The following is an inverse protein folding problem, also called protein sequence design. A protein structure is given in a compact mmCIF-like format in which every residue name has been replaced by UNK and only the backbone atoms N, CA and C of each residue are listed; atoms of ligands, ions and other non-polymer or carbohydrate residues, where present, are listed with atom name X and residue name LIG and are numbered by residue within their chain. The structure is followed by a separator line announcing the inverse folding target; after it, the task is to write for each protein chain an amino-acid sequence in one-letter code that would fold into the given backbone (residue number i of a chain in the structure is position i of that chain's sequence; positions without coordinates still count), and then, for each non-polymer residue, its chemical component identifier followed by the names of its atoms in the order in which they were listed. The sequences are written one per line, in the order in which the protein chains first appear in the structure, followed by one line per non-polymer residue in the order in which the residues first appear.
data_IF_924274952521
#
_entry.id   IF_924274952521
#
_cell.length_a   1.000
_cell.length_b   1.000
_cell.length_c   1.000
_cell.angle_alpha   90.00
_cell.angle_beta   90.00
_cell.angle_gamma   90.00
#
_symmetry.space_group_name_H-M   'P 1'
#
loop_
_entity.id
_entity.type
_entity.pdbx_description
1 polymer ?
#
# COMPACT_ATOMS: atom_id res chain seq x y z
N UNK A 1 -12.88 -82.47 38.21
CA UNK A 1 -12.01 -81.36 38.48
C UNK A 1 -11.76 -80.27 37.61
N UNK A 2 -12.76 -79.35 37.68
CA UNK A 2 -12.36 -78.44 35.96
C UNK A 2 -11.90 -77.30 36.72
N UNK A 3 -10.61 -76.89 36.42
CA UNK A 3 -10.16 -75.46 36.57
C UNK A 3 -10.68 -74.93 35.19
N UNK A 4 -11.41 -73.73 35.54
CA UNK A 4 -11.58 -72.65 34.97
C UNK A 4 -10.58 -71.47 34.47
N UNK A 5 -9.94 -71.54 33.50
CA UNK A 5 -8.38 -70.32 33.18
C UNK A 5 -9.99 -69.32 32.71
N UNK A 6 -9.66 -68.32 33.42
CA UNK A 6 -9.89 -66.83 33.46
C UNK A 6 -8.93 -65.92 32.24
N UNK A 7 -9.32 -65.74 30.63
CA UNK A 7 -8.34 -65.01 29.91
C UNK A 7 -8.77 -63.19 30.32
N UNK A 8 -7.60 -62.92 30.90
CA UNK A 8 -8.07 -61.33 31.30
C UNK A 8 -7.52 -60.80 30.01
N UNK A 9 -8.43 -60.40 29.04
CA UNK A 9 -7.99 -59.15 27.87
C UNK A 9 -7.47 -57.92 28.20
N UNK A 10 -6.34 -57.17 28.08
CA UNK A 10 -6.19 -56.35 28.58
C UNK A 10 -5.89 -55.50 27.12
N UNK A 11 -6.89 -54.98 27.18
CA UNK A 11 -6.82 -53.72 26.23
C UNK A 11 -6.29 -52.21 26.25
N UNK A 12 -5.13 -52.43 25.27
CA UNK A 12 -3.98 -51.56 25.63
C UNK A 12 -5.04 -50.19 24.70
N UNK A 13 -5.10 -49.37 24.87
CA UNK A 13 -5.28 -47.82 24.30
C UNK A 13 -4.49 -47.27 24.12
N UNK A 14 -3.98 -47.34 22.93
CA UNK A 14 -2.98 -46.54 22.75
C UNK A 14 -3.34 -45.13 22.12
N UNK A 15 -3.10 -44.11 23.20
CA UNK A 15 -3.07 -43.03 23.00
C UNK A 15 -2.40 -42.19 21.95
N UNK A 16 -2.59 -41.90 20.47
CA UNK A 16 -2.42 -41.30 19.32
C UNK A 16 -2.07 -39.51 19.66
N UNK A 17 -1.03 -39.50 20.14
CA UNK A 17 -0.99 -37.86 20.74
C UNK A 17 -0.39 -37.21 18.92
N UNK A 18 -1.68 -37.06 18.24
CA UNK A 18 -1.14 -36.39 17.35
C UNK A 18 -0.70 -34.52 17.10
N UNK A 19 0.43 -34.80 16.99
CA UNK A 19 1.36 -33.80 17.24
C UNK A 19 0.97 -33.10 15.59
N UNK A 20 0.37 -31.42 15.65
CA UNK A 20 0.06 -31.01 15.03
C UNK A 20 1.14 -30.00 15.08
N UNK A 21 1.93 -30.43 13.83
CA UNK A 21 3.02 -29.26 13.79
C UNK A 21 2.83 -28.20 13.23
N UNK A 22 3.27 -27.04 13.53
CA UNK A 22 3.19 -25.51 13.28
C UNK A 22 3.20 -25.62 11.36
N UNK A 23 2.23 -25.41 10.52
CA UNK A 23 2.27 -25.44 9.08
C UNK A 23 3.22 -24.22 8.98
N UNK A 24 4.44 -24.46 8.76
CA UNK A 24 5.67 -22.96 8.02
C UNK A 24 4.94 -22.09 7.33
N UNK A 25 4.26 -21.16 7.30
CA UNK A 25 3.76 -20.35 6.57
C UNK A 25 4.74 -19.54 5.57
N UNK A 26 5.41 -20.74 4.35
CA UNK A 26 6.19 -20.04 3.29
C UNK A 26 5.88 -18.92 3.12
N UNK A 27 6.66 -17.55 3.46
CA UNK A 27 6.45 -16.23 3.08
C UNK A 27 6.62 -16.76 1.55
N UNK A 28 5.59 -15.76 0.83
CA UNK A 28 5.72 -16.55 -0.92
C UNK A 28 6.54 -15.64 -1.27
N UNK A 29 7.50 -16.34 -2.37
CA UNK A 29 8.89 -16.31 -2.99
C UNK A 29 8.76 -14.68 -3.71
N UNK A 30 9.60 -13.98 -3.37
CA UNK A 30 9.31 -12.22 -3.46
C UNK A 30 9.54 -12.07 -4.51
N UNK A 31 8.98 -11.88 -5.83
CA UNK A 31 8.73 -11.81 -7.62
C UNK A 31 9.65 -10.85 -7.50
N UNK A 32 10.17 -9.88 -7.54
CA UNK A 32 11.66 -8.70 -7.77
C UNK A 32 12.28 -8.35 -6.50
N UNK A 33 13.43 -7.64 -6.68
CA UNK A 33 14.03 -6.99 -5.24
C UNK A 33 14.44 -5.95 -5.69
N UNK A 34 14.04 -5.06 -5.12
CA UNK A 34 14.90 -3.50 -5.42
C UNK A 34 15.60 -3.31 -4.04
N UNK A 35 17.14 -2.61 -4.22
CA UNK A 35 18.08 -2.50 -3.51
C UNK A 35 17.83 -0.91 -2.68
N UNK A 36 17.72 -0.93 -1.58
CA UNK A 36 17.26 0.52 -0.96
C UNK A 36 18.57 1.51 -1.23
N UNK A 37 18.41 2.94 -1.80
CA UNK A 37 19.65 4.00 -2.30
C UNK A 37 19.39 4.88 -1.02
N UNK A 38 20.36 5.60 -1.02
CA UNK A 38 19.97 6.72 -0.40
C UNK A 38 18.80 7.71 -0.64
N UNK A 39 18.17 8.33 0.35
CA UNK A 39 16.69 8.71 0.69
C UNK A 39 15.99 8.49 -0.02
N UNK A 40 15.68 6.96 0.08
CA UNK A 40 14.51 5.83 -0.20
C UNK A 40 13.90 6.08 1.15
N UNK A 41 12.38 5.87 0.71
CA UNK A 41 11.33 5.27 1.73
C UNK A 41 10.53 4.21 1.50
N UNK A 42 9.89 3.57 2.35
CA UNK A 42 9.15 2.24 1.14
C UNK A 42 8.23 2.99 0.44
N UNK A 43 7.22 4.15 0.60
CA UNK A 43 7.15 4.91 -0.32
C UNK A 43 7.32 5.73 -1.74
N UNK A 44 8.61 5.68 -1.71
CA UNK A 44 9.42 6.06 -2.98
C UNK A 44 9.72 4.69 -3.39
N UNK A 45 10.58 4.04 -3.14
CA UNK A 45 10.15 2.13 -3.40
C UNK A 45 8.76 1.90 -4.11
N UNK A 46 8.07 2.25 -3.62
CA UNK A 46 6.61 1.80 -4.28
C UNK A 46 6.64 2.72 -5.58
N UNK A 47 6.85 3.77 -5.62
CA UNK A 47 6.49 4.70 -6.65
C UNK A 47 7.72 4.03 -7.97
N UNK A 48 8.86 3.67 -7.50
CA UNK A 48 10.19 3.67 -8.58
C UNK A 48 10.02 2.21 -9.07
N UNK A 49 9.01 1.17 -8.39
CA UNK A 49 8.72 0.18 -8.68
C UNK A 49 7.35 -0.27 -9.37
N UNK A 50 6.65 1.34 -9.42
CA UNK A 50 4.99 1.56 -10.20
C UNK A 50 4.24 0.49 -9.75
N UNK A 51 4.20 0.62 -8.05
CA UNK A 51 3.31 0.04 -7.15
C UNK A 51 3.01 0.75 -5.94
N UNK A 52 1.82 -0.31 -5.10
CA UNK A 52 1.17 0.41 -4.01
C UNK A 52 2.30 0.53 -3.06
N UNK A 53 1.98 1.71 -1.95
CA UNK A 53 2.84 1.56 -0.49
C UNK A 53 2.23 -0.26 -0.02
N UNK A 54 0.82 0.21 0.46
CA UNK A 54 0.32 -1.42 1.03
C UNK A 54 1.10 -2.59 0.38
N UNK A 55 1.29 -2.60 -0.76
CA UNK A 55 1.49 -3.75 -1.88
C UNK A 55 3.00 -4.14 -1.05
N UNK A 56 3.78 -2.99 -1.51
CA UNK A 56 5.30 -3.32 -0.81
C UNK A 56 5.50 -3.54 0.77
N UNK A 57 4.51 -2.64 1.67
CA UNK A 57 5.05 -3.17 2.63
C UNK A 57 4.38 -4.75 3.27
N UNK A 58 3.70 -4.99 2.84
CA UNK A 58 2.77 -6.66 2.81
C UNK A 58 3.96 -7.38 2.50
N UNK A 59 4.63 -7.02 0.91
CA UNK A 59 5.43 -8.44 0.37
C UNK A 59 6.31 -8.36 1.62
N UNK A 60 6.70 -7.09 2.29
CA UNK A 60 8.19 -7.58 3.26
C UNK A 60 7.65 -7.55 4.86
N UNK A 61 6.33 -7.32 5.03
CA UNK A 61 6.21 -7.38 6.64
C UNK A 61 6.08 -6.62 7.37
N UNK A 62 6.32 -5.36 6.47
CA UNK A 62 6.66 -4.02 7.06
C UNK A 62 5.69 -2.88 7.41
N UNK A 63 5.84 -2.13 8.39
CA UNK A 63 4.92 -1.01 8.71
C UNK A 63 5.81 0.29 8.17
N UNK A 64 4.64 1.20 7.90
CA UNK A 64 5.17 2.12 7.31
C UNK A 64 6.46 2.89 8.15
N UNK A 65 6.45 2.70 9.65
CA UNK A 65 7.33 2.95 10.47
C UNK A 65 8.66 2.62 10.64
N UNK A 66 8.36 1.42 9.96
CA UNK A 66 9.66 0.00 9.76
C UNK A 66 11.04 0.90 9.21
N UNK A 67 11.97 1.09 9.45
CA UNK A 67 13.27 1.81 9.29
C UNK A 67 14.02 0.76 7.58
N UNK A 68 14.16 1.61 6.91
CA UNK A 68 15.26 1.21 5.87
C UNK A 68 16.72 1.69 5.48
N UNK A 69 17.03 0.68 5.90
CA UNK A 69 18.49 1.63 5.52
C UNK A 69 19.52 0.85 3.92
N UNK A 70 20.26 1.87 3.64
CA UNK A 70 20.95 1.79 2.44
C UNK A 70 21.59 0.25 2.03
N UNK A 71 20.93 -0.34 1.30
CA UNK A 71 21.28 -1.46 0.76
C UNK A 71 20.55 -2.87 0.69
N UNK A 72 19.62 -2.53 1.60
CA UNK A 72 18.17 -2.99 2.00
C UNK A 72 17.49 -3.84 0.91
N UNK A 73 17.42 -4.66 0.93
CA UNK A 73 16.80 -5.94 -0.05
C UNK A 73 15.28 -5.73 0.17
N UNK A 74 14.67 -4.73 -0.81
CA UNK A 74 13.20 -4.58 -0.48
C UNK A 74 12.22 -5.32 -1.84
N UNK A 75 11.57 -6.51 -1.33
CA UNK A 75 10.42 -7.17 -2.05
C UNK A 75 9.63 -6.44 -2.81
N UNK A 76 9.54 -6.08 -4.03
CA UNK A 76 8.67 -5.30 -4.99
C UNK A 76 7.77 -6.43 -5.85
N UNK A 77 6.77 -6.01 -6.40
CA UNK A 77 5.87 -6.94 -7.68
C UNK A 77 6.93 -6.91 -8.78
N UNK A 78 7.22 -8.16 -9.48
CA UNK A 78 7.63 -8.82 -10.49
C UNK A 78 7.13 -7.91 -12.07
N UNK A 79 5.82 -7.14 -11.67
CA UNK A 79 5.35 -6.91 -12.80
C UNK A 79 5.19 -5.28 -12.85
N UNK A 80 6.26 -4.89 -13.53
CA UNK A 80 5.90 -2.98 -14.12
C UNK A 80 5.04 -3.17 -14.80
N UNK A 81 3.58 -2.28 -14.13
CA UNK A 81 2.50 -1.90 -14.85
C UNK A 81 3.34 -0.82 -16.07
N UNK A 82 3.33 -0.76 -17.16
CA UNK A 82 4.14 0.32 -17.71
C UNK A 82 3.85 1.12 -17.32
N UNK A 83 4.45 2.41 -16.91
CA UNK A 83 4.08 3.88 -16.87
C UNK A 83 3.27 4.43 -17.74
N UNK A 84 1.76 4.89 -17.33
CA UNK A 84 0.70 5.37 -18.22
C UNK A 84 0.72 6.74 -18.56
N UNK A 85 1.52 6.71 -19.80
CA UNK A 85 0.94 8.28 -20.27
C UNK A 85 0.14 8.38 -20.78
N UNK A 86 0.05 9.80 -20.17
CA UNK A 86 -1.14 10.80 -19.88
C UNK A 86 -2.22 10.90 -21.66
N UNK A 87 -2.71 10.64 -21.96
CA UNK A 87 -3.35 11.09 -22.69
C UNK A 87 -5.28 10.45 -22.33
N UNK A 88 -5.40 9.44 -22.22
CA UNK A 88 -6.76 9.25 -21.48
C UNK A 88 -7.07 8.47 -20.05
N UNK A 89 -7.52 9.34 -19.10
CA UNK A 89 -7.75 9.58 -18.06
C UNK A 89 -8.86 8.36 -17.86
N UNK A 90 -8.41 6.80 -17.27
CA UNK A 90 -9.54 5.97 -17.25
C UNK A 90 -10.82 6.88 -16.59
N UNK A 91 -11.87 6.09 -16.79
CA UNK A 91 -12.78 6.86 -16.45
C UNK A 91 -13.31 5.93 -15.00
N UNK A 92 -12.62 6.16 -13.92
CA UNK A 92 -12.77 5.46 -12.56
C UNK A 92 -14.42 5.57 -12.29
N UNK A 93 -14.46 4.60 -11.61
CA UNK A 93 -15.93 4.35 -10.85
C UNK A 93 -15.84 4.85 -9.63
N UNK A 94 -16.53 5.74 -8.79
CA UNK A 94 -16.34 6.25 -7.18
C UNK A 94 -15.52 5.05 -6.58
N UNK A 95 -16.12 3.71 -6.04
CA UNK A 95 -15.27 2.40 -5.84
C UNK A 95 -13.64 2.45 -5.82
N UNK A 96 -13.55 2.50 -6.98
CA UNK A 96 -12.24 2.12 -7.53
C UNK A 96 -11.48 3.45 -7.13
N UNK A 97 -11.78 4.77 -7.26
CA UNK A 97 -11.32 6.02 -6.54
C UNK A 97 -10.89 5.49 -4.70
N UNK A 98 -11.73 5.31 -4.50
CA UNK A 98 -11.94 4.85 -2.54
C UNK A 98 -10.76 3.58 -2.15
N UNK A 99 -10.63 3.08 -3.59
CA UNK A 99 -9.76 1.81 -2.98
C UNK A 99 -8.46 2.46 -3.36
N UNK A 100 -8.39 3.32 -4.29
CA UNK A 100 -7.09 4.12 -4.78
C UNK A 100 -6.55 4.37 -3.86
N UNK A 101 -7.45 5.32 -2.80
CA UNK A 101 -7.27 6.18 -1.47
C UNK A 101 -6.48 5.40 -0.40
N UNK A 102 -7.13 4.38 -0.48
CA UNK A 102 -7.12 3.44 0.61
C UNK A 102 -5.66 2.60 0.39
N UNK A 103 -5.26 2.17 -0.50
CA UNK A 103 -4.14 1.83 -1.30
C UNK A 103 -3.22 2.26 -1.18
N UNK A 104 -3.00 3.86 -0.98
CA UNK A 104 -1.93 5.02 -0.95
C UNK A 104 -1.55 5.55 0.47
N UNK A 105 -2.67 5.09 1.28
CA UNK A 105 -2.44 5.54 2.96
C UNK A 105 -2.77 4.75 3.42
N UNK A 106 -2.00 4.32 5.09
CA UNK A 106 -2.05 3.81 5.98
C UNK A 106 -3.31 3.53 6.47
N UNK A 107 -3.60 2.55 7.28
CA UNK A 107 -5.19 1.75 7.78
C UNK A 107 -5.62 2.76 8.85
N UNK A 108 -4.49 3.64 9.56
CA UNK A 108 -4.92 4.35 10.53
C UNK A 108 -5.57 5.87 9.95
N UNK A 109 -5.09 5.78 9.28
CA UNK A 109 -5.26 7.33 8.37
C UNK A 109 -6.46 7.39 7.43
N UNK A 110 -6.70 6.14 6.62
CA UNK A 110 -7.48 6.02 5.30
C UNK A 110 -8.79 6.93 5.82
N UNK A 111 -9.59 6.73 6.60
CA UNK A 111 -10.71 7.49 6.94
C UNK A 111 -10.64 8.99 6.92
N UNK A 112 -9.96 9.45 7.55
CA UNK A 112 -9.30 10.79 7.49
C UNK A 112 -8.87 11.48 5.88
N UNK A 113 -8.39 10.53 5.17
CA UNK A 113 -8.06 10.79 3.89
C UNK A 113 -9.12 10.42 2.83
N UNK A 114 -10.19 9.92 3.12
CA UNK A 114 -11.14 9.79 2.22
C UNK A 114 -12.33 10.88 2.86
N UNK A 115 -12.53 11.24 3.89
CA UNK A 115 -13.16 12.39 4.69
C UNK A 115 -12.56 13.53 3.34
N UNK A 116 -11.22 13.73 3.40
CA UNK A 116 -10.58 15.01 2.78
C UNK A 116 -10.97 15.19 1.24
N UNK A 117 -10.47 13.76 0.29
CA UNK A 117 -10.76 13.58 -1.06
C UNK A 117 -12.52 13.88 -1.44
N UNK A 118 -13.47 13.30 -0.43
CA UNK A 118 -14.31 14.14 -0.38
C UNK A 118 -15.25 15.15 -0.40
N UNK A 119 -14.45 16.21 0.45
CA UNK A 119 -14.32 17.37 0.88
C UNK A 119 -13.93 17.88 -0.50
N UNK A 120 -12.93 17.92 -0.88
CA UNK A 120 -12.05 18.56 -1.75
C UNK A 120 -12.64 18.75 -3.40
N UNK A 121 -12.99 17.10 -3.40
CA UNK A 121 -13.75 16.76 -4.95
C UNK A 121 -14.88 16.47 -5.16
N UNK A 122 -15.08 15.81 -4.60
CA UNK A 122 -16.43 14.52 -4.36
C UNK A 122 -15.93 13.32 -4.72
N UNK A 123 -14.47 12.80 -4.99
CA UNK A 123 -14.08 11.72 -5.38
C UNK A 123 -13.77 11.89 -7.04
N UNK A 124 -13.66 12.74 -7.36
CA UNK A 124 -13.33 13.36 -8.63
C UNK A 124 -11.90 13.15 -8.95
N UNK A 125 -11.36 12.50 -9.72
CA UNK A 125 -9.91 12.37 -10.13
C UNK A 125 -9.68 13.83 -11.33
N UNK A 126 -10.87 14.15 -11.60
CA UNK A 126 -10.71 15.40 -12.88
C UNK A 126 -10.59 16.58 -12.54
N UNK A 127 -10.74 16.82 -10.64
CA UNK A 127 -11.43 17.75 -10.64
C UNK A 127 -10.37 19.25 -10.71
N UNK A 128 -10.18 20.24 -11.59
CA UNK A 128 -9.97 21.93 -11.13
C UNK A 128 -10.64 22.59 -10.44
N UNK A 129 -10.24 22.88 -9.48
CA UNK A 129 -10.63 24.18 -9.24
C UNK A 129 -11.02 25.31 -10.00
N UNK A 130 -12.09 26.22 -9.51
CA UNK A 130 -12.25 27.27 -10.37
C UNK A 130 -10.56 28.56 -10.87
N UNK A 131 -9.95 28.59 -10.10
CA UNK A 131 -8.52 29.52 -9.78
C UNK A 131 -7.77 28.83 -11.02
N UNK A 132 -8.13 27.06 -11.22
CA UNK A 132 -7.00 26.60 -11.88
C UNK A 132 -5.66 26.14 -10.74
N UNK A 133 -5.73 26.42 -9.98
CA UNK A 133 -4.54 25.95 -9.09
C UNK A 133 -4.02 24.58 -8.61
N UNK A 134 -5.45 24.12 -8.63
CA UNK A 134 -5.62 23.05 -7.18
C UNK A 134 -5.95 21.60 -8.15
N UNK A 135 -5.75 20.73 -8.23
CA UNK A 135 -5.75 19.86 -9.03
C UNK A 135 -6.35 18.20 -8.02
N UNK A 136 -7.23 17.35 -8.99
CA UNK A 136 -7.81 16.27 -9.07
C UNK A 136 -8.26 15.84 -6.89
N UNK A 137 -8.00 14.77 -6.68
CA UNK A 137 -8.93 14.46 -5.55
C UNK A 137 -8.12 14.90 -4.35
N UNK A 138 -7.32 15.08 -3.98
CA UNK A 138 -6.78 16.30 -2.92
C UNK A 138 -6.20 17.29 -2.89
N UNK A 139 -6.87 18.23 -4.52
CA UNK A 139 -7.06 19.36 -4.79
C UNK A 139 -5.49 20.08 -4.33
N UNK A 140 -4.56 19.78 -5.07
CA UNK A 140 -2.78 19.82 -5.00
C UNK A 140 -2.90 21.03 -5.58
N UNK A 141 -2.04 22.00 -5.10
CA UNK A 141 -1.74 23.28 -5.54
C UNK A 141 -0.23 22.82 -6.57
N UNK A 142 -0.61 22.49 -7.65
CA UNK A 142 0.43 22.19 -8.01
C UNK A 142 1.83 23.20 -8.09
N UNK A 143 1.87 24.98 -8.62
CA UNK A 143 2.35 25.45 -8.38
C UNK A 143 3.44 25.69 -7.08
N UNK A 144 2.92 25.52 -5.98
CA UNK A 144 3.40 25.54 -4.95
C UNK A 144 4.23 24.35 -4.53
N UNK A 145 4.19 23.34 -4.86
CA UNK A 145 4.58 21.84 -4.38
C UNK A 145 5.60 21.28 -6.13
N UNK A 146 5.57 22.11 -6.89
CA UNK A 146 6.78 21.15 -8.28
C UNK A 146 7.72 20.84 -7.77
N UNK A 147 8.38 21.87 -6.65
CA UNK A 147 10.07 21.66 -6.70
C UNK A 147 9.78 20.13 -5.70
N UNK A 148 9.56 19.85 -4.76
CA UNK A 148 9.12 18.10 -4.51
C UNK A 148 8.10 16.76 -5.39
N UNK A 149 7.14 17.47 -5.91
CA UNK A 149 6.25 16.58 -6.35
C UNK A 149 7.02 15.63 -7.49
N UNK A 150 8.15 15.64 -7.74
CA UNK A 150 8.55 14.90 -8.93
C UNK A 150 9.45 13.83 -8.09
N UNK A 151 9.08 13.42 -6.94
CA UNK A 151 9.61 13.18 -5.84
C UNK A 151 8.38 11.47 -5.95
N UNK A 152 7.89 11.88 -6.47
CA UNK A 152 6.38 11.04 -6.41
C UNK A 152 5.56 10.81 -7.36
N UNK A 153 6.86 11.23 -8.80
CA UNK A 153 6.47 10.81 -10.30
C UNK A 153 5.71 11.86 -11.24
N UNK A 154 5.16 13.34 -10.07
CA UNK A 154 4.45 14.25 -10.58
C UNK A 154 5.57 15.23 -11.16
N UNK A 155 5.62 15.39 -12.50
CA UNK A 155 6.37 16.55 -13.38
C UNK A 155 5.47 17.59 -14.24
N UNK A 156 3.95 17.46 -14.19
CA UNK A 156 3.47 18.44 -14.63
C UNK A 156 2.02 18.58 -14.03
N UNK A 157 0.91 19.61 -13.57
CA UNK A 157 -0.05 19.63 -13.43
C UNK A 157 -1.13 18.67 -13.21
N UNK A 158 -0.77 18.21 -14.86
CA UNK A 158 -2.18 17.51 -15.37
C UNK A 158 -1.89 15.71 -15.21
N UNK A 159 -0.77 15.44 -14.79
CA UNK A 159 -0.61 14.25 -13.69
C UNK A 159 -1.07 13.97 -12.93
N UNK A 160 -1.42 15.35 -11.81
CA UNK A 160 -2.29 15.08 -10.49
C UNK A 160 -3.84 14.57 -10.71
N UNK A 161 -4.11 14.95 -11.77
CA UNK A 161 -5.24 14.64 -12.11
C UNK A 161 -5.86 12.68 -12.32
N UNK A 162 -4.80 11.74 -12.39
CA UNK A 162 -4.26 10.82 -12.28
C UNK A 162 -4.72 10.09 -10.55
N UNK A 163 -5.25 9.81 -10.28
CA UNK A 163 -5.77 9.65 -8.78
C UNK A 163 -4.72 8.59 -8.32
N UNK A 164 -4.33 7.54 -8.54
CA UNK A 164 -2.85 7.69 -7.96
C UNK A 164 -1.81 7.96 -7.31
N UNK A 165 -1.25 8.87 -8.49
CA UNK A 165 -0.30 9.92 -8.34
C UNK A 165 -1.31 10.85 -7.55
N UNK A 166 -2.15 11.71 -7.62
CA UNK A 166 -2.84 12.43 -7.02
C UNK A 166 -2.96 12.08 -4.76
N UNK A 167 -3.42 10.78 -4.93
CA UNK A 167 -3.20 10.01 -3.39
C UNK A 167 -1.59 9.98 -3.04
N UNK A 168 -0.62 9.49 -3.82
CA UNK A 168 0.15 9.59 -3.06
C UNK A 168 0.81 10.69 -3.11
N UNK A 169 0.60 11.61 -3.78
CA UNK A 169 1.20 13.16 -3.75
C UNK A 169 0.63 14.00 -2.14
N UNK A 170 -1.07 13.62 -2.24
CA UNK A 170 -1.20 13.85 -1.17
C UNK A 170 -0.68 13.43 0.32
N UNK A 171 -0.36 12.13 0.91
CA UNK A 171 0.22 11.09 1.98
C UNK A 171 1.13 11.51 1.66
N UNK A 172 2.29 12.09 0.56
CA UNK A 172 3.55 12.84 0.91
C UNK A 172 3.23 13.99 1.29
N UNK A 173 2.19 15.24 1.15
CA UNK A 173 2.40 15.71 1.95
C UNK A 173 1.94 16.40 3.09
N UNK A 174 0.97 15.19 3.42
CA UNK A 174 0.80 14.85 4.86
C UNK A 174 2.11 14.69 5.84
N UNK A 175 3.04 13.89 5.02
CA UNK A 175 4.44 13.67 5.11
C UNK A 175 4.79 14.70 5.68
N UNK A 176 5.54 15.55 5.15
CA UNK A 176 6.35 16.74 5.30
C UNK A 176 5.74 17.40 5.79
N UNK A 177 4.63 17.73 6.33
CA UNK A 177 3.89 18.70 6.99
C UNK A 177 3.79 17.93 8.78
N UNK A 178 3.80 16.95 8.82
CA UNK A 178 3.65 16.53 9.82
C UNK A 178 2.43 16.03 10.41
N UNK A 179 1.35 16.33 9.53
CA UNK A 179 0.07 16.09 9.33
C UNK A 179 -1.00 16.67 8.48
N UNK A 180 -2.53 16.97 9.02
CA UNK A 180 -3.27 17.32 7.74
C UNK A 180 -3.12 18.60 8.01
N UNK A 181 -2.47 19.46 8.26
CA UNK A 181 -2.12 21.18 8.14
C UNK A 181 -2.30 21.77 6.76
N UNK A 182 -2.18 21.25 5.59
CA UNK A 182 -2.47 20.85 4.33
C UNK A 182 -4.00 21.10 4.39
N UNK A 183 -4.49 20.40 4.78
CA UNK A 183 -6.24 20.82 4.64
C UNK A 183 -7.09 21.22 6.08
N UNK A 184 -6.87 21.99 6.73
CA UNK A 184 -7.21 22.30 8.01
C UNK A 184 -7.85 24.14 7.81
#
# INVERSE_FOLDING_TARGET
MVVRNRLVLLCAVALMCSVVSPQQVDAAPCPKTYVAKRGDSWWSIAQKSNTTLNRVLKLNGAKTTSKILIGDKVCVPGQSTPARTIPDIPKYTQAEVIQIIRDAWPDDLEERALFIAHRESKYQPGAINRSKCCYGLFQIYYRWHKLWLPEVGVTSANQLLDPRLNAAAAYRMYQRNNGWGPWE
#
